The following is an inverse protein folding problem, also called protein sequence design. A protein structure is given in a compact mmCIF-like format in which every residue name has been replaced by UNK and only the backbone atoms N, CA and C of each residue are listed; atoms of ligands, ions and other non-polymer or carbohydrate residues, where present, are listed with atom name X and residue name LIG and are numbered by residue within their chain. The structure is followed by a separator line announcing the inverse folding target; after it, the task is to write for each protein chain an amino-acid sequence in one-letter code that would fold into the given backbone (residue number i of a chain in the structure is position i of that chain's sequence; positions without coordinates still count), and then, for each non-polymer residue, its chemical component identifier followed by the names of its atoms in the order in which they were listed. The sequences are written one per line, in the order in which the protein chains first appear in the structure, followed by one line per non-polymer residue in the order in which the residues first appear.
data_IF_716772892736
#
_entry.id   IF_716772892736
#
_cell.length_a   1.000
_cell.length_b   1.000
_cell.length_c   1.000
_cell.angle_alpha   90.00
_cell.angle_beta   90.00
_cell.angle_gamma   90.00
#
_symmetry.space_group_name_H-M   'P 1'
#
loop_
_entity.id
_entity.type
_entity.pdbx_description
1 polymer ?
#
# COMPACT_ATOMS: atom_id res chain seq x y z
N UNK A 1 3.07 16.87 9.29
CA UNK A 1 4.21 15.78 9.12
C UNK A 1 4.21 14.71 10.35
N UNK A 2 3.60 13.77 10.31
CA UNK A 2 3.61 13.45 11.54
C UNK A 2 4.82 12.22 11.34
N UNK A 3 6.03 12.35 12.34
CA UNK A 3 6.78 11.30 12.93
C UNK A 3 6.76 10.06 13.25
N UNK A 4 6.42 9.10 12.88
CA UNK A 4 6.43 7.41 12.83
C UNK A 4 7.22 7.35 13.51
N UNK A 5 7.02 7.16 15.44
CA UNK A 5 8.40 6.48 16.36
C UNK A 5 7.84 5.24 16.41
N UNK A 6 8.32 4.15 16.04
CA UNK A 6 7.46 2.86 16.43
C UNK A 6 8.33 2.33 16.96
N UNK A 7 7.12 1.55 17.79
CA UNK A 7 8.12 0.60 19.04
C UNK A 7 7.13 -0.46 19.03
N UNK A 8 7.29 -1.86 19.12
CA UNK A 8 6.82 -3.13 19.03
C UNK A 8 6.39 -3.24 20.04
N UNK A 9 6.91 -2.69 21.13
CA UNK A 9 6.03 -3.34 22.85
C UNK A 9 4.88 -2.49 23.07
N UNK A 10 4.06 -1.96 22.54
CA UNK A 10 3.32 -0.72 22.72
C UNK A 10 1.81 -1.97 23.18
N UNK A 11 1.97 -3.09 21.68
CA UNK A 11 1.07 -3.73 21.85
C UNK A 11 -0.47 -2.90 20.90
N UNK A 12 -0.54 -1.81 20.59
CA UNK A 12 -1.38 -1.17 19.68
C UNK A 12 -1.45 -1.62 18.30
N UNK A 13 -2.27 -1.27 18.00
CA UNK A 13 -3.31 -1.95 16.39
C UNK A 13 -2.40 -0.65 15.35
N UNK A 14 -2.08 -1.21 14.18
CA UNK A 14 -1.57 -0.34 13.14
C UNK A 14 -2.08 -0.81 12.22
N UNK A 15 -3.13 -0.02 11.62
CA UNK A 15 -3.93 0.20 10.84
C UNK A 15 -3.33 0.54 9.01
N UNK A 16 -3.54 -0.57 8.12
CA UNK A 16 -3.27 -0.42 6.54
C UNK A 16 -3.88 -0.79 5.84
N UNK A 17 -3.68 -0.47 4.30
CA UNK A 17 -4.89 -0.56 3.12
C UNK A 17 -4.54 -2.00 2.82
N UNK A 18 -5.92 -2.43 2.60
CA UNK A 18 -5.47 -3.77 1.56
C UNK A 18 -6.38 -4.04 0.33
N UNK A 19 -5.99 -4.02 -0.63
CA UNK A 19 -7.13 -4.60 -1.51
C UNK A 19 -9.21 -5.10 -1.10
N UNK A 20 -9.02 -5.15 0.17
CA UNK A 20 -10.30 -5.54 0.57
C UNK A 20 -10.75 -4.73 1.50
N UNK A 21 -10.07 -3.47 2.19
CA UNK A 21 -9.98 -2.29 2.55
C UNK A 21 -9.21 -2.30 3.66
N UNK A 22 -9.30 -1.68 4.93
CA UNK A 22 -8.30 -1.22 5.75
C UNK A 22 -8.35 -2.77 6.72
N UNK A 23 -6.82 -3.34 6.79
CA UNK A 23 -6.80 -4.51 7.99
C UNK A 23 -5.94 -3.76 9.39
N UNK A 24 -6.05 -4.27 10.17
CA UNK A 24 -5.15 -3.87 11.63
C UNK A 24 -3.99 -5.31 11.55
N UNK A 25 -2.79 -4.62 12.37
CA UNK A 25 -1.87 -6.07 12.95
C UNK A 25 -0.98 -4.72 14.13
N UNK A 26 -0.70 -5.46 14.85
CA UNK A 26 0.41 -5.54 15.36
C UNK A 26 1.82 -5.84 15.14
N UNK A 27 2.91 -4.76 15.16
CA UNK A 27 3.77 -4.49 14.82
C UNK A 27 4.78 -5.73 16.04
N UNK A 28 5.31 -6.80 15.71
CA UNK A 28 5.95 -7.92 16.44
C UNK A 28 7.72 -7.75 16.70
N UNK A 29 8.30 -6.89 15.68
CA UNK A 29 9.44 -6.38 15.37
C UNK A 29 10.17 -5.61 14.29
N UNK A 30 11.15 -4.23 14.20
CA UNK A 30 11.75 -3.62 13.73
C UNK A 30 12.91 -4.06 13.27
N UNK A 31 13.21 -4.02 11.91
CA UNK A 31 14.85 -3.87 11.32
C UNK A 31 15.10 -2.66 11.00
N UNK A 32 16.20 -2.86 10.71
CA UNK A 32 17.32 -1.63 10.13
C UNK A 32 18.53 -2.38 9.17
N UNK A 33 18.57 -2.01 8.20
CA UNK A 33 19.88 -2.23 7.09
C UNK A 33 21.00 -2.16 8.45
N UNK A 34 22.22 -3.64 8.52
CA UNK A 34 23.39 -3.55 9.24
C UNK A 34 24.71 -2.29 8.73
N UNK A 35 24.99 -1.71 9.38
CA UNK A 35 26.14 -1.08 9.07
C UNK A 35 25.70 -0.08 7.96
N UNK A 36 26.05 -0.19 6.63
CA UNK A 36 26.34 1.11 5.35
C UNK A 36 25.21 0.13 4.83
N UNK A 37 24.67 -0.59 4.59
CA UNK A 37 24.17 -1.39 4.03
C UNK A 37 22.48 -0.70 3.29
N UNK A 38 22.29 -0.15 2.23
CA UNK A 38 20.92 -0.06 1.66
C UNK A 38 19.76 -0.83 1.78
N UNK A 39 18.68 -0.24 2.05
CA UNK A 39 17.54 -1.78 2.00
C UNK A 39 17.18 -2.42 1.12
N UNK A 40 17.63 -2.08 -0.09
CA UNK A 40 17.38 -3.00 -1.58
C UNK A 40 17.88 -4.01 -1.28
N UNK A 41 19.55 -3.57 -1.00
CA UNK A 41 21.04 -4.30 -1.03
C UNK A 41 20.90 -5.00 0.34
N UNK A 42 20.04 -4.85 1.04
CA UNK A 42 20.39 -5.49 2.47
C UNK A 42 20.38 -6.82 2.41
N UNK A 43 20.38 -7.90 1.88
CA UNK A 43 19.69 -9.24 1.50
C UNK A 43 19.79 -9.74 2.93
N UNK A 44 20.62 -10.79 3.79
CA UNK A 44 20.59 -10.84 5.12
C UNK A 44 20.67 -10.43 6.38
N UNK A 45 21.56 -8.76 6.02
CA UNK A 45 21.97 -8.00 6.90
C UNK A 45 20.81 -7.31 7.39
N UNK A 46 20.55 -7.87 8.01
CA UNK A 46 19.30 -7.12 8.94
C UNK A 46 19.71 -6.76 10.90
N UNK A 47 19.42 -5.90 11.20
CA UNK A 47 19.66 -6.06 12.59
C UNK A 47 17.94 -5.60 13.55
N UNK A 48 18.21 -6.22 14.28
CA UNK A 48 16.57 -5.96 15.19
C UNK A 48 16.51 -4.87 15.68
N UNK A 49 15.54 -4.01 15.63
CA UNK A 49 15.78 -2.51 16.79
C UNK A 49 14.61 -2.25 17.47
N UNK A 50 14.73 -1.93 18.93
CA UNK A 50 13.66 -1.61 19.46
C UNK A 50 12.59 -0.36 19.57
N UNK A 51 13.29 0.31 18.48
CA UNK A 51 12.90 2.14 18.40
C UNK A 51 13.51 2.28 17.20
N UNK A 52 12.94 3.10 16.03
CA UNK A 52 12.95 4.02 15.08
C UNK A 52 12.50 5.22 15.19
N UNK A 53 13.05 6.10 14.44
CA UNK A 53 12.93 7.45 14.54
C UNK A 53 12.71 7.88 13.04
N UNK A 54 12.01 8.71 12.80
CA UNK A 54 12.11 9.57 11.41
C UNK A 54 12.72 10.92 11.37
N UNK A 55 13.55 11.01 9.92
CA UNK A 55 13.13 9.94 9.11
C UNK A 55 14.09 8.64 8.68
N UNK A 56 13.69 7.74 8.55
CA UNK A 56 14.45 6.13 8.36
C UNK A 56 13.50 5.59 7.29
N UNK A 57 14.36 4.67 6.74
CA UNK A 57 13.51 3.09 6.46
C UNK A 57 13.71 2.16 7.53
N UNK A 58 12.63 1.31 7.65
CA UNK A 58 12.18 0.09 8.47
C UNK A 58 11.36 -1.05 7.91
N UNK A 59 12.19 -2.03 7.90
CA UNK A 59 11.40 -3.27 7.61
C UNK A 59 10.58 -3.57 9.11
N UNK A 60 9.18 -3.49 8.58
CA UNK A 60 8.33 -3.92 9.93
C UNK A 60 8.43 -5.65 10.23
N UNK A 61 8.35 -6.35 11.03
CA UNK A 61 7.36 -7.81 10.92
C UNK A 61 6.01 -7.73 11.69
N UNK A 62 5.18 -8.22 10.92
CA UNK A 62 4.01 -8.57 11.60
C UNK A 62 3.23 -9.57 10.76
N UNK A 63 1.93 -9.89 11.54
CA UNK A 63 1.33 -10.95 10.69
C UNK A 63 0.33 -10.33 9.22
N UNK A 64 -0.09 -10.90 8.41
CA UNK A 64 -1.13 -10.27 7.39
C UNK A 64 -0.83 -9.13 6.32
N UNK A 65 0.50 -8.62 6.97
CA UNK A 65 1.27 -7.59 5.96
C UNK A 65 1.40 -8.41 4.37
N UNK A 66 1.39 -9.68 3.93
CA UNK A 66 1.47 -9.96 2.98
C UNK A 66 0.05 -9.47 1.51
N UNK A 67 -0.95 -9.11 2.70
CA UNK A 67 -2.09 -8.29 1.99
C UNK A 67 -2.21 -6.97 1.96
N UNK A 68 -0.72 -6.02 2.07
CA UNK A 68 -0.57 -4.46 2.62
C UNK A 68 -0.28 -3.94 0.87
N UNK A 69 -1.18 -2.64 0.74
CA UNK A 69 -1.04 -2.22 -0.48
C UNK A 69 0.31 -1.53 -0.71
N UNK A 70 1.51 -1.60 -1.60
CA UNK A 70 2.78 -0.93 -1.78
C UNK A 70 2.41 0.78 -2.22
N UNK A 71 3.24 1.41 -1.08
CA UNK A 71 2.56 3.14 -1.49
C UNK A 71 1.68 3.64 -0.16
N UNK A 72 0.90 2.81 0.29
CA UNK A 72 -0.07 3.30 1.01
C UNK A 72 0.65 3.64 2.70
N UNK A 73 -0.23 4.47 3.34
CA UNK A 73 0.01 5.02 5.14
C UNK A 73 -0.09 3.64 5.86
N UNK A 74 1.08 3.78 6.84
CA UNK A 74 0.85 2.61 7.74
C UNK A 74 0.55 3.73 8.85
N UNK A 75 -0.73 3.47 9.60
CA UNK A 75 -1.12 4.05 10.68
C UNK A 75 -1.11 3.29 12.33
N UNK A 76 -0.32 4.07 13.25
CA UNK A 76 -0.22 3.66 14.80
C UNK A 76 -1.68 4.50 15.42
N UNK A 77 -2.78 3.29 15.97
CA UNK A 77 -3.96 3.92 16.62
C UNK A 77 -3.59 3.98 17.65
N UNK A 78 -3.68 4.99 18.83
CA UNK A 78 -3.16 5.07 20.41
C UNK A 78 -4.34 4.96 21.40
N UNK A 79 -5.05 4.92 20.97
CA UNK A 79 -6.59 4.93 21.33
C UNK A 79 -7.86 4.39 20.46
N UNK A 80 -9.25 4.20 21.23
CA UNK A 80 -10.20 3.69 20.07
C UNK A 80 -11.01 4.66 19.05
N UNK A 81 -10.69 6.13 19.55
CA UNK A 81 -10.66 7.67 18.40
C UNK A 81 -9.90 7.45 17.30
N UNK A 82 -8.80 7.55 17.66
CA UNK A 82 -7.59 7.45 16.64
C UNK A 82 -8.06 6.28 15.98
N UNK A 83 -7.98 5.19 16.34
CA UNK A 83 -8.44 3.76 15.52
C UNK A 83 -9.54 3.62 14.64
N UNK A 84 -10.23 4.15 15.08
CA UNK A 84 -11.52 5.03 14.22
C UNK A 84 -11.55 6.08 12.74
N UNK A 85 -10.75 6.92 13.51
CA UNK A 85 -9.84 8.21 12.80
C UNK A 85 -9.61 7.39 11.44
N UNK A 86 -7.97 6.34 11.88
CA UNK A 86 -7.09 5.79 11.17
C UNK A 86 -7.91 4.79 10.11
N UNK A 87 -9.01 4.23 10.63
CA UNK A 87 -9.98 3.09 9.75
C UNK A 87 -9.92 4.22 8.25
N UNK A 88 -10.93 5.05 8.88
CA UNK A 88 -11.66 5.95 7.93
C UNK A 88 -10.94 6.92 6.83
N UNK A 89 -9.21 7.09 7.31
CA UNK A 89 -8.73 7.65 6.15
C UNK A 89 -7.83 6.92 5.57
N UNK A 90 -7.78 5.25 6.06
CA UNK A 90 -7.20 3.98 5.29
C UNK A 90 -7.84 3.62 4.35
N UNK A 91 -9.60 3.82 4.29
CA UNK A 91 -10.58 2.98 3.63
C UNK A 91 -10.43 4.35 2.32
N UNK A 92 -10.14 5.62 2.22
CA UNK A 92 -9.61 6.37 0.93
C UNK A 92 -8.49 5.51 0.16
N UNK A 93 -7.77 5.61 1.08
CA UNK A 93 -6.36 4.89 0.46
C UNK A 93 -6.67 3.96 -0.22
N UNK A 94 -7.62 3.03 0.29
CA UNK A 94 -7.88 1.50 -0.67
C UNK A 94 -8.82 1.83 -1.80
N UNK A 95 -9.37 2.92 -2.34
CA UNK A 95 -10.44 3.51 -3.36
C UNK A 95 -9.94 3.62 -4.17
N UNK A 96 -8.33 3.03 -4.54
CA UNK A 96 -7.62 3.47 -5.94
C UNK A 96 -8.55 2.61 -6.89
N UNK A 97 -9.63 3.13 -7.34
CA UNK A 97 -10.19 2.31 -8.27
C UNK A 97 -10.50 3.48 -9.04
N UNK A 98 -9.89 3.66 -10.67
CA UNK A 98 -10.51 5.07 -11.09
C UNK A 98 -11.32 5.14 -11.99
N UNK A 99 -11.79 5.99 -11.93
CA UNK A 99 -13.43 6.08 -12.29
C UNK A 99 -14.19 5.30 -14.17
N UNK A 100 -14.57 4.60 -14.19
CA UNK A 100 -15.38 4.06 -15.17
C UNK A 100 -16.28 5.06 -15.66
N UNK A 101 -15.07 5.41 -17.18
CA UNK A 101 -16.04 5.68 -18.69
C UNK A 101 -16.06 4.86 -19.49
N UNK A 102 -17.00 4.72 -20.52
CA UNK A 102 -17.34 3.58 -21.14
C UNK A 102 -16.15 3.56 -22.45
N UNK A 103 -15.72 2.24 -22.76
CA UNK A 103 -15.04 2.33 -23.73
C UNK A 103 -12.99 2.67 -23.06
N UNK A 104 -12.12 1.83 -23.49
CA UNK A 104 -10.20 2.57 -23.32
C UNK A 104 -9.63 0.95 -22.70
N UNK A 105 -8.77 1.24 -21.98
CA UNK A 105 -7.59 0.53 -21.92
C UNK A 105 -7.93 -0.01 -20.56
N UNK A 106 -7.84 -1.41 -19.85
CA UNK A 106 -7.65 -1.51 -18.99
C UNK A 106 -6.47 -1.65 -18.19
N UNK A 107 -6.39 -1.44 -17.29
CA UNK A 107 -4.96 -1.21 -16.47
C UNK A 107 -4.59 -1.70 -14.90
N UNK A 108 -4.10 -3.14 -14.79
CA UNK A 108 -3.64 -3.37 -13.61
C UNK A 108 -2.72 -3.14 -12.87
N UNK A 109 -2.11 -2.89 -11.70
CA UNK A 109 -0.98 -2.82 -11.13
C UNK A 109 -0.34 -3.49 -9.90
N UNK A 110 0.04 -3.42 -9.19
CA UNK A 110 0.73 -4.00 -8.03
C UNK A 110 0.76 -3.12 -6.97
N UNK A 111 1.00 -2.07 -7.20
CA UNK A 111 1.37 -0.52 -6.37
C UNK A 111 0.71 0.61 -6.55
N UNK A 112 0.55 1.10 -5.83
CA UNK A 112 -0.24 2.32 -5.95
C UNK A 112 0.44 3.23 -6.91
N UNK A 113 1.59 3.66 -6.68
CA UNK A 113 2.74 4.19 -7.93
C UNK A 113 2.51 4.06 -8.89
N UNK A 114 2.32 2.42 -8.93
CA UNK A 114 2.57 2.08 -10.29
C UNK A 114 1.29 2.46 -11.12
N UNK A 115 0.06 2.41 -10.73
CA UNK A 115 -1.03 2.72 -10.94
C UNK A 115 -1.18 4.16 -10.96
N UNK A 116 -0.87 5.33 -10.07
CA UNK A 116 -0.59 6.27 -10.51
C UNK A 116 0.30 6.89 -11.79
N UNK A 117 1.21 6.35 -12.01
CA UNK A 117 2.54 6.25 -12.98
C UNK A 117 2.12 6.07 -14.71
N UNK A 118 1.14 5.04 -14.28
CA UNK A 118 1.00 4.54 -15.76
C UNK A 118 0.09 5.04 -16.88
N UNK A 119 -0.80 5.73 -16.21
CA UNK A 119 -2.02 6.28 -16.69
C UNK A 119 -1.49 7.55 -17.90
N UNK A 120 -0.28 8.76 -16.64
CA UNK A 120 0.16 9.66 -17.41
C UNK A 120 0.83 9.23 -18.84
N UNK A 121 1.32 8.11 -19.08
CA UNK A 121 2.19 7.73 -20.16
C UNK A 121 1.62 7.33 -21.38
N UNK A 122 -0.20 7.33 -21.09
CA UNK A 122 -0.45 6.93 -22.33
C UNK A 122 -1.55 7.47 -23.32
N UNK A 123 -0.92 8.90 -23.23
CA UNK A 123 -1.06 10.04 -24.06
C UNK A 123 -2.65 10.27 -24.47
N UNK A 124 -3.24 9.93 -25.39
CA UNK A 124 -4.75 9.93 -25.60
C UNK A 124 -5.33 9.24 -26.17
N UNK A 125 -5.26 7.78 -25.50
CA UNK A 125 -6.07 6.76 -25.40
C UNK A 125 -6.83 7.20 -24.42
N UNK A 126 -8.28 7.45 -24.14
CA UNK A 126 -9.04 8.08 -23.67
C UNK A 126 -9.77 6.82 -22.75
N UNK A 127 -9.85 6.96 -21.24
CA UNK A 127 -10.56 6.44 -20.43
C UNK A 127 -9.98 5.16 -19.94
N UNK A 128 -9.11 5.01 -18.94
CA UNK A 128 -8.13 3.89 -18.88
C UNK A 128 -9.09 3.37 -17.30
N UNK A 129 -9.64 2.20 -17.35
CA UNK A 129 -10.11 1.42 -15.97
C UNK A 129 -8.70 0.95 -15.69
N UNK A 130 -8.31 1.41 -14.15
CA UNK A 130 -7.29 1.23 -13.55
C UNK A 130 -7.74 1.04 -12.36
N UNK A 131 -7.12 -0.08 -11.79
CA UNK A 131 -7.69 -1.09 -10.18
C UNK A 131 -6.05 -1.76 -9.84
N UNK A 132 -6.00 -1.92 -8.80
CA UNK A 132 -5.07 -2.67 -7.91
C UNK A 132 -5.01 -4.21 -7.97
N UNK A 133 -4.57 -5.46 -8.19
CA UNK A 133 -4.57 -6.56 -7.85
C UNK A 133 -4.24 -6.99 -9.23
N UNK A 134 -4.24 -8.93 -8.86
CA UNK A 134 -4.28 -9.31 -9.84
C UNK A 134 -5.35 -9.34 -10.98
N UNK A 135 -5.08 -9.64 -11.93
CA UNK A 135 -5.98 -9.82 -13.45
C UNK A 135 -6.88 -11.09 -13.26
N UNK A 136 -8.71 -10.17 -13.38
CA UNK A 136 -9.37 -11.11 -12.85
C UNK A 136 -10.69 -10.85 -14.09
N UNK A 137 -11.48 -11.81 -14.34
CA UNK A 137 -12.43 -12.08 -15.51
C UNK A 137 -13.43 -11.19 -15.73
N UNK A 138 -13.59 -10.22 -14.57
CA UNK A 138 -14.12 -9.20 -14.70
C UNK A 138 -13.10 -8.07 -15.54
N UNK A 139 -12.14 -7.97 -15.24
CA UNK A 139 -11.23 -6.83 -15.60
C UNK A 139 -11.08 -7.29 -17.37
N UNK A 140 -10.74 -8.94 -17.87
CA UNK A 140 -11.14 -9.39 -19.04
C UNK A 140 -12.55 -8.90 -19.86
N UNK A 141 -13.43 -9.40 -18.96
CA UNK A 141 -15.04 -8.64 -19.99
C UNK A 141 -14.93 -7.20 -20.05
N UNK A 142 -13.95 -6.61 -19.06
CA UNK A 142 -14.49 -5.09 -19.15
C UNK A 142 -13.53 -4.10 -20.29
N UNK A 143 -12.23 -5.26 -20.89
CA UNK A 143 -11.32 -4.69 -21.48
C UNK A 143 -11.97 -5.60 -23.11
N UNK A 144 -12.69 -6.78 -23.04
CA UNK A 144 -13.41 -7.35 -24.34
C UNK A 144 -14.21 -6.19 -25.44
N UNK A 145 -14.94 -5.29 -25.12
CA UNK A 145 -15.58 -3.75 -25.52
C UNK A 145 -14.41 -2.92 -26.17
N UNK A 146 -13.75 -3.02 -25.41
CA UNK A 146 -12.67 -2.20 -26.19
C UNK A 146 -11.75 -2.56 -27.40
N UNK A 147 -12.47 -3.32 -28.06
CA UNK A 147 -11.48 -4.20 -29.27
C UNK A 147 -11.89 -3.54 -30.98
N UNK A 148 -12.78 -2.52 -30.29
CA UNK A 148 -13.94 -2.43 -31.97
C UNK A 148 -13.36 -1.30 -32.63
N UNK A 149 -12.02 -0.92 -32.21
CA UNK A 149 -12.09 0.18 -33.00
C UNK A 149 -10.11 0.19 -33.89
#
# INVERSE_FOLDING_TARGET
MSSFTGRPADGRPHVFATSDGPATTRIKGLKRPRGMAEMRDAGDRWESVDLVEAACGVKIVAQGLERALAGTTVRLAKDDEALEAAIAACHEECRVDIVLQEGGVVIKADTIGGLEALPSNLGNWTSPFAAIGPVNKRDILTAEPAKTH
#
